data_IF_665893673191
#
_entry.id   IF_665893673191
#
_cell.length_a   1.000
_cell.length_b   1.000
_cell.length_c   1.000
_cell.angle_alpha   90.00
_cell.angle_beta   90.00
_cell.angle_gamma   90.00
#
_symmetry.space_group_name_H-M   'P 1'
#
loop_
_entity.id
_entity.type
_entity.pdbx_description
1 polymer ?
#
# COMPACT_ATOMS: atom_id res chain seq x y z
N UNK A 1 -0.69 52.86 36.51
CA UNK A 1 -1.11 52.14 35.36
C UNK A 1 -0.57 50.79 34.95
N UNK A 2 -1.27 49.32 36.01
CA UNK A 2 -1.15 47.94 35.78
C UNK A 2 -2.19 47.40 35.71
N UNK A 3 -3.12 47.18 36.47
CA UNK A 3 -4.41 46.85 36.53
C UNK A 3 -5.16 46.51 34.91
N UNK A 4 -4.95 47.67 34.08
CA UNK A 4 -5.82 47.39 32.52
C UNK A 4 -5.07 46.25 31.81
N UNK A 5 -3.75 46.07 31.87
CA UNK A 5 -3.11 45.10 31.17
C UNK A 5 -2.97 43.89 31.51
N UNK A 6 -3.66 43.38 33.12
CA UNK A 6 -3.71 42.37 32.92
C UNK A 6 -5.36 41.65 33.12
N UNK A 7 -5.95 42.70 33.19
CA UNK A 7 -6.92 42.47 32.50
C UNK A 7 -7.74 42.27 31.36
N UNK A 8 -7.09 42.66 30.38
CA UNK A 8 -6.79 42.57 29.14
C UNK A 8 -6.41 41.31 28.41
N UNK A 9 -4.78 40.43 29.39
CA UNK A 9 -4.38 39.47 28.98
C UNK A 9 -5.09 37.94 29.54
N UNK A 10 -5.71 38.30 30.89
CA UNK A 10 -6.92 37.64 31.45
C UNK A 10 -7.53 37.24 30.55
N UNK A 11 -8.36 38.47 29.40
CA UNK A 11 -9.29 38.03 28.62
C UNK A 11 -8.96 37.49 27.21
N UNK A 12 -7.67 37.73 27.41
CA UNK A 12 -7.36 36.84 25.76
C UNK A 12 -7.20 34.92 26.27
N UNK A 13 -6.78 35.05 26.99
CA UNK A 13 -6.44 33.40 27.41
C UNK A 13 -7.47 32.89 28.07
N UNK A 14 -8.68 33.43 28.42
CA UNK A 14 -10.15 32.68 28.44
C UNK A 14 -11.14 32.72 26.99
N UNK A 15 -10.49 33.79 26.23
CA UNK A 15 -11.09 34.01 24.52
C UNK A 15 -10.22 32.45 24.26
N UNK A 16 -9.20 32.13 24.38
CA UNK A 16 -8.24 31.13 23.38
C UNK A 16 -8.78 29.71 24.12
N UNK A 17 -9.01 29.88 25.70
CA UNK A 17 -9.39 28.77 25.98
C UNK A 17 -10.87 28.44 25.81
N UNK A 18 -11.57 28.82 25.40
CA UNK A 18 -13.43 28.32 24.90
C UNK A 18 -12.87 28.37 23.52
N UNK A 19 -12.14 28.86 22.43
CA UNK A 19 -11.95 27.92 21.27
C UNK A 19 -11.00 27.05 21.11
N UNK A 20 -10.85 26.02 22.36
CA UNK A 20 -10.07 25.02 22.38
C UNK A 20 -11.55 23.61 22.36
N UNK A 21 -12.00 23.41 21.39
CA UNK A 21 -12.45 21.99 21.42
C UNK A 21 -11.62 20.99 21.88
N UNK A 22 -12.73 20.83 23.27
CA UNK A 22 -12.00 19.98 23.53
C UNK A 22 -12.01 18.70 22.85
N UNK A 23 -11.10 18.44 22.38
CA UNK A 23 -10.29 16.47 21.98
C UNK A 23 -10.24 15.89 22.85
N UNK A 24 -11.75 15.21 23.08
CA UNK A 24 -12.06 13.96 23.58
C UNK A 24 -11.47 13.49 23.25
N UNK A 25 -10.06 12.31 23.88
CA UNK A 25 -10.23 11.12 23.10
C UNK A 25 -11.03 10.29 23.50
N UNK A 26 -11.72 9.53 22.27
CA UNK A 26 -13.19 8.82 22.61
C UNK A 26 -12.49 7.56 23.43
N UNK A 27 -13.20 7.77 24.76
CA UNK A 27 -12.71 7.36 25.60
C UNK A 27 -12.63 5.26 25.25
N UNK A 28 -11.70 4.35 25.93
CA UNK A 28 -11.42 3.00 26.30
C UNK A 28 -12.34 2.72 25.23
N UNK A 29 -11.84 1.92 24.25
CA UNK A 29 -12.51 1.72 23.08
C UNK A 29 -13.26 0.36 23.56
N UNK A 30 -14.27 0.14 23.06
CA UNK A 30 -15.38 -0.69 23.27
C UNK A 30 -15.29 -2.03 23.21
N UNK A 31 -13.73 -2.81 22.53
CA UNK A 31 -13.16 -3.83 22.22
C UNK A 31 -12.17 -4.40 23.27
N UNK A 32 -11.98 -3.80 24.51
CA UNK A 32 -11.51 -4.36 25.44
C UNK A 32 -11.59 -5.88 25.93
N UNK A 33 -12.78 -6.19 25.96
CA UNK A 33 -13.46 -7.39 26.76
C UNK A 33 -13.43 -8.70 25.18
N UNK A 34 -13.11 -9.57 25.65
CA UNK A 34 -12.86 -11.23 24.93
C UNK A 34 -14.03 -11.45 24.70
N UNK A 35 -14.21 -12.23 23.56
CA UNK A 35 -14.49 -13.91 23.09
C UNK A 35 -14.19 -14.35 22.15
N UNK A 36 -13.04 -15.38 22.36
CA UNK A 36 -13.16 -16.35 21.06
C UNK A 36 -13.82 -16.85 20.61
N UNK A 37 -14.94 -16.77 19.47
CA UNK A 37 -15.79 -18.27 18.95
C UNK A 37 -15.29 -18.84 17.60
N UNK A 38 -15.27 -19.55 17.57
CA UNK A 38 -14.82 -20.73 16.12
C UNK A 38 -15.70 -19.97 15.09
N UNK A 39 -15.23 -19.82 14.04
CA UNK A 39 -15.73 -19.86 12.54
C UNK A 39 -15.61 -21.14 12.69
N UNK A 40 -17.16 -21.57 11.75
CA UNK A 40 -17.47 -22.81 11.46
C UNK A 40 -18.08 -22.49 9.84
N UNK A 41 -18.03 -23.57 9.52
CA UNK A 41 -18.63 -24.10 8.05
C UNK A 41 -20.02 -24.01 8.17
N UNK A 42 -20.97 -23.32 7.48
CA UNK A 42 -22.53 -23.44 7.27
C UNK A 42 -22.50 -23.64 5.72
N UNK A 43 -21.75 -23.93 4.85
CA UNK A 43 -22.16 -24.22 3.34
C UNK A 43 -23.63 -24.70 3.40
N UNK A 44 -24.22 -23.47 1.99
CA UNK A 44 -25.97 -24.18 2.24
C UNK A 44 -26.03 -24.14 0.66
N UNK A 45 -26.59 -24.83 0.15
CA UNK A 45 -27.09 -24.81 -1.31
C UNK A 45 -27.65 -23.81 -1.64
N UNK A 46 -28.46 -23.27 -0.95
CA UNK A 46 -29.26 -21.94 -1.10
C UNK A 46 -28.83 -20.68 -0.76
N UNK A 47 -27.21 -20.91 0.02
CA UNK A 47 -26.51 -19.36 -0.07
C UNK A 47 -25.62 -19.46 -1.36
N UNK A 48 -25.26 -18.60 -2.42
CA UNK A 48 -24.67 -18.14 -3.68
C UNK A 48 -23.98 -17.07 -3.39
N UNK A 49 -22.65 -16.84 -3.91
CA UNK A 49 -21.41 -15.85 -4.33
C UNK A 49 -21.16 -16.11 -5.69
N UNK A 50 -21.71 -14.79 -6.27
CA UNK A 50 -20.62 -14.88 -8.12
C UNK A 50 -19.83 -13.97 -8.50
N UNK A 51 -18.96 -13.98 -8.88
CA UNK A 51 -18.23 -12.90 -9.06
C UNK A 51 -17.68 -13.05 -10.83
N UNK A 52 -18.33 -11.54 -11.51
CA UNK A 52 -18.01 -11.27 -12.74
C UNK A 52 -16.99 -10.08 -12.75
N UNK A 53 -16.34 -9.64 -13.80
CA UNK A 53 -15.62 -10.97 -15.28
C UNK A 53 -15.26 -11.90 -14.27
N UNK A 54 -14.89 -13.36 -14.56
CA UNK A 54 -13.59 -13.87 -14.13
C UNK A 54 -12.31 -13.86 -14.80
N UNK A 55 -12.16 -12.83 -16.17
CA UNK A 55 -10.83 -12.40 -16.27
C UNK A 55 -10.76 -10.94 -16.21
N UNK A 56 -9.71 -10.46 -15.22
CA UNK A 56 -9.36 -9.02 -15.40
C UNK A 56 -8.01 -8.81 -16.31
N UNK A 57 -7.98 -7.43 -16.29
CA UNK A 57 -6.42 -7.12 -16.76
C UNK A 57 -6.72 -6.82 -18.27
N UNK A 58 -7.52 -6.91 -18.86
CA UNK A 58 -7.70 -6.64 -20.65
C UNK A 58 -6.87 -5.88 -20.91
N UNK A 59 -6.13 -5.46 -22.07
CA UNK A 59 -5.23 -4.71 -22.29
C UNK A 59 -4.46 -4.15 -21.67
N UNK A 60 -3.61 -4.86 -20.81
CA UNK A 60 -2.43 -4.69 -19.90
C UNK A 60 -3.15 -4.19 -18.70
N UNK A 61 -4.29 -3.72 -18.21
CA UNK A 61 -5.09 -2.53 -17.34
C UNK A 61 -3.95 -4.10 -15.77
N UNK A 62 -3.23 -3.44 -15.07
CA UNK A 62 -3.02 -4.03 -14.03
C UNK A 62 -3.93 -3.22 -12.36
N UNK A 63 -5.63 -3.17 -12.93
CA UNK A 63 -6.52 -2.95 -12.25
C UNK A 63 -7.77 -3.12 -12.55
N UNK A 64 -9.13 -3.50 -12.24
CA UNK A 64 -10.30 -3.77 -12.62
C UNK A 64 -11.40 -4.38 -11.53
N UNK A 65 -12.82 -3.79 -12.13
CA UNK A 65 -13.47 -3.97 -11.19
C UNK A 65 -14.18 -5.11 -11.08
N UNK A 66 -15.12 -5.58 -10.11
CA UNK A 66 -15.60 -6.87 -10.18
C UNK A 66 -16.96 -6.50 -9.31
N UNK A 67 -17.81 -6.46 -10.49
CA UNK A 67 -19.34 -7.36 -9.54
C UNK A 67 -19.34 -8.91 -8.81
N UNK A 68 -19.56 -8.59 -7.65
CA UNK A 68 -19.70 -9.58 -6.98
C UNK A 68 -21.51 -9.60 -6.47
N UNK A 69 -21.91 -10.13 -7.19
CA UNK A 69 -23.38 -10.84 -6.46
C UNK A 69 -23.51 -11.73 -5.28
N UNK A 70 -24.60 -11.60 -4.91
CA UNK A 70 -24.56 -12.55 -3.61
C UNK A 70 -26.32 -12.85 -2.92
N UNK A 71 -26.39 -13.93 -2.42
CA UNK A 71 -27.28 -14.03 -1.58
C UNK A 71 -27.36 -15.27 -0.47
N UNK A 72 -28.41 -14.54 0.54
CA UNK A 72 -28.30 -15.46 1.58
C UNK A 72 -29.68 -16.01 2.17
N UNK A 73 -30.05 -17.13 2.31
CA UNK A 73 -31.29 -17.37 2.89
C UNK A 73 -31.87 -16.51 4.10
N UNK A 74 -30.86 -16.56 5.11
CA UNK A 74 -31.16 -15.98 6.68
C UNK A 74 -29.83 -14.73 6.56
N UNK A 75 -30.56 -13.68 6.07
CA UNK A 75 -29.87 -12.36 6.18
C UNK A 75 -29.37 -11.97 7.22
N UNK A 76 -28.45 -11.06 7.63
CA UNK A 76 -27.90 -10.45 9.23
C UNK A 76 -26.87 -9.10 8.63
N UNK A 77 -27.63 -7.98 9.25
CA UNK A 77 -26.86 -6.99 9.09
C UNK A 77 -25.35 -6.82 9.40
N UNK A 78 -24.75 -7.71 10.27
CA UNK A 78 -23.53 -8.69 10.16
C UNK A 78 -22.55 -9.71 9.12
N UNK A 79 -22.97 -10.21 8.28
CA UNK A 79 -23.11 -10.57 6.94
C UNK A 79 -22.11 -9.89 6.18
N UNK A 80 -21.12 -10.51 5.67
CA UNK A 80 -20.06 -9.82 5.03
C UNK A 80 -19.42 -10.17 3.92
N UNK A 81 -18.73 -10.30 2.92
CA UNK A 81 -18.11 -10.63 1.97
C UNK A 81 -16.63 -10.42 1.93
N UNK A 82 -15.68 -11.33 2.31
CA UNK A 82 -14.09 -11.40 2.01
C UNK A 82 -13.79 -11.59 1.09
N UNK A 83 -12.55 -10.99 0.46
CA UNK A 83 -11.89 -11.36 -1.20
C UNK A 83 -10.47 -11.72 -0.35
N UNK A 84 -9.90 -13.21 -1.00
CA UNK A 84 -8.92 -13.49 -0.89
C UNK A 84 -8.27 -14.29 -2.35
N UNK A 85 -6.70 -13.75 -1.68
CA UNK A 85 -5.92 -14.34 -3.31
C UNK A 85 -4.64 -14.04 -2.20
N UNK A 86 -4.14 -16.34 -2.35
CA UNK A 86 -4.99 -17.07 -3.26
C UNK A 86 -6.43 -17.38 -3.23
N UNK A 87 -6.86 -17.75 -4.48
CA UNK A 87 -8.80 -17.96 -4.15
C UNK A 87 -9.08 -19.26 -3.41
N UNK A 88 -7.86 -19.77 -3.41
CA UNK A 88 -7.81 -21.23 -2.39
C UNK A 88 -7.79 -20.89 -1.06
N UNK A 89 -8.29 -20.38 -0.28
CA UNK A 89 -7.98 -20.30 1.03
C UNK A 89 -9.03 -21.13 1.85
N UNK A 90 -8.23 -20.75 3.38
CA UNK A 90 -8.65 -21.93 4.77
C UNK A 90 -9.45 -20.70 5.15
N UNK A 91 -11.06 -20.93 5.63
CA UNK A 91 -12.02 -20.18 6.38
C UNK A 91 -11.84 -20.48 7.66
N UNK A 92 -11.03 -21.63 8.71
CA UNK A 92 -10.66 -22.04 9.59
C UNK A 92 -10.13 -20.61 10.52
N UNK A 93 -10.56 -20.97 12.04
CA UNK A 93 -10.10 -19.68 12.75
C UNK A 93 -8.72 -20.04 13.03
N UNK A 94 -7.91 -19.16 13.22
CA UNK A 94 -6.40 -19.15 13.48
C UNK A 94 -6.51 -18.01 15.01
N UNK A 95 -6.28 -18.43 16.06
CA UNK A 95 -6.49 -18.08 17.60
C UNK A 95 -5.67 -16.21 17.15
N UNK A 96 -6.11 -15.28 17.59
CA UNK A 96 -5.27 -14.34 18.02
C UNK A 96 -3.97 -14.62 18.96
N UNK A 97 -2.85 -14.60 18.33
CA UNK A 97 -1.24 -14.87 18.49
C UNK A 97 -0.64 -13.79 18.89
N UNK A 98 -1.33 -12.55 18.93
CA UNK A 98 -0.36 -11.39 19.06
C UNK A 98 -1.58 -10.02 19.50
N UNK A 99 -1.70 -8.81 20.26
CA UNK A 99 -2.37 -7.74 20.22
C UNK A 99 -2.44 -7.40 19.06
N UNK A 100 -1.73 -7.53 18.39
CA UNK A 100 -1.68 -6.80 16.77
C UNK A 100 -2.83 -7.89 15.31
N UNK A 101 -3.31 -8.49 16.45
CA UNK A 101 -4.40 -10.21 15.43
C UNK A 101 -5.44 -9.65 15.82
N UNK A 102 -5.91 -8.67 14.71
CA UNK A 102 -7.61 -8.20 14.70
C UNK A 102 -8.34 -9.04 14.31
N UNK A 103 -9.39 -9.18 14.03
CA UNK A 103 -10.90 -9.81 13.62
C UNK A 103 -10.76 -9.39 12.52
N UNK A 104 -11.20 -9.97 11.16
CA UNK A 104 -11.85 -11.21 11.10
C UNK A 104 -10.52 -12.51 11.75
N UNK A 105 -10.68 -13.33 12.81
CA UNK A 105 -9.19 -14.43 12.91
C UNK A 105 -9.66 -15.62 12.07
N UNK A 106 -9.69 -15.52 10.59
CA UNK A 106 -9.40 -16.70 9.80
C UNK A 106 -7.51 -16.84 9.57
N UNK A 107 -7.48 -17.96 9.32
CA UNK A 107 -6.54 -18.69 8.96
C UNK A 107 -5.55 -18.18 7.41
N UNK A 108 -6.55 -17.81 6.82
CA UNK A 108 -6.39 -16.86 5.46
C UNK A 108 -6.82 -15.73 5.25
N UNK A 109 -5.71 -14.55 6.06
CA UNK A 109 -6.03 -13.46 6.42
C UNK A 109 -6.62 -12.80 4.60
N UNK A 110 -7.98 -12.27 4.38
CA UNK A 110 -8.71 -11.27 3.66
C UNK A 110 -8.11 -10.28 3.20
N UNK A 111 -7.54 -10.55 1.91
CA UNK A 111 -7.12 -8.60 0.94
C UNK A 111 -7.90 -7.64 1.22
N UNK A 112 -9.23 -7.92 1.41
CA UNK A 112 -10.06 -6.82 1.91
C UNK A 112 -11.55 -7.46 2.29
N UNK A 113 -12.91 -6.86 2.96
CA UNK A 113 -13.29 -7.20 3.19
C UNK A 113 -14.59 -5.89 3.23
N UNK A 114 -16.30 -6.42 3.06
CA UNK A 114 -17.68 -5.37 2.80
C UNK A 114 -18.62 -6.15 3.74
N UNK A 115 -19.27 -5.04 4.16
CA UNK A 115 -20.64 -5.66 4.69
C UNK A 115 -20.99 -6.18 3.34
N UNK A 116 -22.16 -7.11 3.71
CA UNK A 116 -23.50 -7.30 2.35
C UNK A 116 -24.41 -6.75 2.80
N UNK A 117 -24.52 -5.37 3.25
CA UNK A 117 -25.47 -4.40 2.92
C UNK A 117 -24.77 -2.77 2.90
N UNK A 118 -23.76 -3.03 2.53
CA UNK A 118 -22.95 -1.88 1.77
C UNK A 118 -23.56 -1.21 0.93
N UNK A 119 -24.00 -1.10 -0.21
CA UNK A 119 -24.64 -0.65 -1.51
C UNK A 119 -25.78 -1.47 -1.78
N UNK A 120 -26.23 -2.31 -1.17
CA UNK A 120 -27.42 -2.84 -0.66
C UNK A 120 -28.46 -2.89 0.42
N UNK A 121 -29.06 -1.70 1.09
CA UNK A 121 -29.20 -1.08 2.59
C UNK A 121 -30.36 -2.57 2.49
N UNK A 122 -31.41 -2.76 1.29
CA UNK A 122 -32.14 -3.73 1.35
C UNK A 122 -32.05 -5.55 1.73
N UNK A 123 -30.61 -5.56 2.19
CA UNK A 123 -29.93 -6.78 2.10
C UNK A 123 -30.45 -7.73 2.88
N UNK A 124 -30.43 -6.83 4.59
CA UNK A 124 -31.55 -7.40 5.76
C UNK A 124 -32.49 -8.02 5.35
N UNK A 125 -33.67 -7.48 4.26
CA UNK A 125 -35.04 -8.31 4.12
C UNK A 125 -34.93 -9.04 3.07
N UNK A 126 -34.80 -8.93 1.86
CA UNK A 126 -34.47 -9.44 0.49
C UNK A 126 -33.09 -10.50 0.87
N UNK A 127 -32.37 -10.53 1.31
CA UNK A 127 -30.75 -11.43 1.18
C UNK A 127 -30.06 -12.02 0.18
N UNK A 128 -30.81 -10.59 -0.76
CA UNK A 128 -30.34 -10.32 -1.98
C UNK A 128 -28.95 -9.28 -2.04
N UNK A 129 -27.88 -9.26 -2.67
CA UNK A 129 -27.00 -7.92 -2.41
C UNK A 129 -25.81 -7.89 -3.54
N UNK A 130 -25.22 -6.75 -4.00
CA UNK A 130 -24.42 -6.34 -5.08
C UNK A 130 -23.11 -5.85 -4.45
N UNK A 131 -21.90 -6.04 -4.77
CA UNK A 131 -20.78 -4.96 -4.40
C UNK A 131 -20.13 -4.82 -5.61
N UNK A 132 -19.60 -3.95 -6.01
CA UNK A 132 -18.91 -3.42 -7.26
C UNK A 132 -17.18 -3.35 -5.91
N UNK A 133 -16.53 -3.94 -6.61
CA UNK A 133 -14.70 -3.95 -6.13
C UNK A 133 -14.00 -3.68 -6.75
N UNK A 134 -12.86 -2.63 -6.94
CA UNK A 134 -11.65 -2.46 -7.63
C UNK A 134 -10.94 -3.97 -7.03
N UNK A 135 -10.27 -4.52 -7.64
CA UNK A 135 -9.16 -5.07 -7.64
C UNK A 135 -7.25 -4.86 -8.08
N UNK A 136 -6.77 -4.90 -7.60
CA UNK A 136 -5.23 -5.01 -8.10
C UNK A 136 -4.64 -6.55 -8.88
N UNK A 137 -3.72 -6.01 -9.61
CA UNK A 137 -3.08 -7.29 -9.76
C UNK A 137 -1.82 -7.74 -9.03
N UNK A 138 -2.17 -8.45 -8.04
CA UNK A 138 -0.91 -8.73 -7.24
C UNK A 138 -0.71 -9.80 -7.08
N UNK A 139 -0.53 -10.47 -8.14
CA UNK A 139 -0.13 -12.20 -8.35
C UNK A 139 -1.57 -13.14 -7.97
N UNK A 140 -1.38 -14.93 -8.33
CA UNK A 140 -2.34 -15.03 -7.85
C UNK A 140 -3.57 -14.75 -8.59
N UNK A 141 -5.15 -15.81 -8.33
CA UNK A 141 -6.02 -15.78 -8.49
C UNK A 141 -7.10 -14.97 -7.37
N UNK A 142 -8.27 -14.68 -7.22
CA UNK A 142 -9.19 -14.29 -6.22
C UNK A 142 -10.32 -15.13 -6.12
N UNK A 143 -10.67 -15.20 -5.30
CA UNK A 143 -12.20 -15.66 -4.82
C UNK A 143 -12.83 -14.78 -4.14
N UNK A 144 -14.15 -15.13 -3.53
CA UNK A 144 -15.21 -14.14 -3.06
C UNK A 144 -16.06 -15.31 -2.00
N UNK A 145 -16.28 -15.12 -0.70
CA UNK A 145 -16.66 -15.68 0.16
C UNK A 145 -17.70 -14.57 0.97
N UNK A 146 -18.64 -15.37 0.91
CA UNK A 146 -19.86 -14.77 2.23
C UNK A 146 -19.85 -15.42 3.69
N UNK A 147 -20.03 -14.71 4.18
CA UNK A 147 -19.61 -15.00 5.52
C UNK A 147 -21.08 -14.39 6.59
N UNK A 148 -21.54 -15.41 7.70
CA UNK A 148 -22.42 -14.58 8.66
C UNK A 148 -21.51 -14.32 10.21
N UNK A 149 -22.07 -13.68 11.01
CA UNK A 149 -21.71 -13.93 12.37
C UNK A 149 -20.89 -13.05 12.76
N UNK A 150 -20.78 -11.83 11.44
CA UNK A 150 -19.82 -10.53 11.97
C UNK A 150 -18.52 -11.15 11.58
N UNK A 151 -17.36 -10.01 11.89
CA UNK A 151 -15.69 -10.66 11.85
C UNK A 151 -15.55 -10.89 13.64
N UNK A 152 -16.05 -10.91 14.25
CA UNK A 152 -15.73 -12.32 16.01
C UNK A 152 -16.26 -13.43 15.53
N UNK A 153 -17.15 -13.78 14.94
CA UNK A 153 -17.59 -15.27 15.27
C UNK A 153 -17.89 -15.67 13.31
N UNK A 154 -16.88 -15.13 12.33
CA UNK A 154 -17.46 -15.65 11.26
C UNK A 154 -17.64 -16.85 10.88
N UNK A 155 -18.74 -17.46 10.38
CA UNK A 155 -19.03 -18.44 9.61
C UNK A 155 -19.15 -18.52 8.07
N UNK A 156 -18.39 -19.44 7.39
CA UNK A 156 -18.38 -19.32 5.81
C UNK A 156 -19.84 -20.03 5.32
N UNK A 157 -20.62 -19.58 4.42
CA UNK A 157 -21.79 -19.76 3.99
C UNK A 157 -22.02 -19.99 2.38
N UNK A 158 -20.83 -19.26 1.80
CA UNK A 158 -21.08 -19.58 0.60
C UNK A 158 -19.50 -19.02 -0.18
N UNK A 159 -18.90 -19.19 -1.18
CA UNK A 159 -17.57 -19.11 -1.93
C UNK A 159 -17.99 -19.00 -3.42
N UNK A 160 -17.34 -18.06 -4.20
CA UNK A 160 -17.51 -17.59 -5.85
C UNK A 160 -16.86 -18.62 -6.38
N UNK A 161 -17.14 -18.32 -7.82
CA UNK A 161 -16.19 -18.92 -8.86
C UNK A 161 -14.89 -17.65 -8.48
N UNK A 162 -13.72 -18.67 -8.80
CA UNK A 162 -12.65 -17.87 -9.04
C UNK A 162 -12.55 -16.81 -10.21
N UNK A 163 -11.78 -15.90 -10.05
CA UNK A 163 -11.71 -14.48 -10.79
C UNK A 163 -9.52 -14.48 -10.96
N UNK A 164 -9.10 -13.68 -12.17
CA UNK A 164 -7.92 -14.05 -12.06
C UNK A 164 -7.32 -12.99 -13.15
N UNK A 165 -6.56 -12.08 -13.16
CA UNK A 165 -5.84 -11.18 -14.43
C UNK A 165 -5.34 -12.26 -15.24
N UNK A 166 -5.42 -11.40 -16.69
CA UNK A 166 -4.89 -12.40 -17.84
C UNK A 166 -3.27 -12.62 -17.42
N UNK A 167 -2.59 -11.52 -16.84
CA UNK A 167 -1.28 -12.25 -16.57
C UNK A 167 -1.01 -11.56 -15.23
N UNK A 168 -1.87 -12.75 -14.40
CA UNK A 168 -1.13 -12.18 -12.93
C UNK A 168 0.36 -12.01 -12.41
N UNK A 169 1.02 -12.42 -13.44
CA UNK A 169 2.46 -12.63 -13.17
C UNK A 169 3.46 -10.88 -13.73
N UNK A 170 2.46 -10.09 -14.47
CA UNK A 170 3.26 -9.37 -15.19
C UNK A 170 3.56 -8.26 -14.15
N UNK A 171 4.36 -7.84 -14.58
CA UNK A 171 5.86 -6.48 -14.28
C UNK A 171 4.63 -5.23 -13.43
N UNK A 172 4.81 -4.67 -12.35
CA UNK A 172 3.80 -4.09 -11.97
C UNK A 172 4.35 -3.42 -10.81
N UNK A 173 3.55 -1.94 -10.67
CA UNK A 173 4.13 -0.62 -9.72
C UNK A 173 5.18 -0.55 -9.36
N UNK A 174 6.11 0.23 -10.70
CA UNK A 174 7.04 0.55 -10.62
C UNK A 174 7.17 2.06 -9.84
N UNK A 175 8.58 2.05 -9.08
CA UNK A 175 8.71 3.20 -8.23
C UNK A 175 10.09 3.32 -8.24
N UNK A 176 10.44 4.99 -8.87
CA UNK A 176 11.83 5.96 -8.59
C UNK A 176 12.26 5.71 -7.66
N UNK A 177 13.49 5.82 -7.06
CA UNK A 177 14.33 6.36 -6.01
C UNK A 177 15.41 6.99 -7.18
N UNK A 178 16.05 8.16 -6.11
CA UNK A 178 17.39 8.29 -6.81
C UNK A 178 18.06 7.52 -6.32
N UNK A 179 19.38 7.34 -7.28
CA UNK A 179 20.54 6.04 -7.20
C UNK A 179 21.84 6.71 -5.61
N UNK A 180 22.70 6.13 -6.29
CA UNK A 180 24.17 6.15 -5.51
C UNK A 180 24.80 7.50 -6.02
N UNK A 181 24.39 8.15 -7.32
CA UNK A 181 25.03 9.28 -8.14
C UNK A 181 23.78 9.78 -8.29
N UNK A 182 24.02 11.40 -8.60
CA UNK A 182 23.39 12.60 -9.01
C UNK A 182 22.28 12.10 -10.38
N UNK A 183 23.37 11.15 -11.70
CA UNK A 183 23.03 10.90 -12.79
C UNK A 183 22.56 9.62 -12.86
N UNK A 184 22.17 8.86 -11.72
CA UNK A 184 21.69 7.39 -11.32
C UNK A 184 20.26 7.49 -11.00
N UNK A 185 19.40 6.83 -11.52
CA UNK A 185 18.00 6.44 -11.13
C UNK A 185 17.41 5.05 -11.22
N UNK A 186 17.12 4.77 -9.91
CA UNK A 186 16.31 3.24 -9.88
C UNK A 186 15.18 3.15 -9.85
N UNK A 187 14.45 2.02 -10.97
CA UNK A 187 13.37 1.62 -11.16
C UNK A 187 13.65 0.52 -10.13
N UNK A 188 12.62 0.19 -9.39
CA UNK A 188 12.07 -0.71 -8.93
C UNK A 188 10.67 -1.27 -8.99
N UNK A 189 10.74 -2.69 -9.04
CA UNK A 189 9.08 -3.24 -9.68
C UNK A 189 8.68 -4.42 -8.99
N UNK A 190 7.51 -4.60 -8.94
CA UNK A 190 7.27 -6.28 -8.34
C UNK A 190 6.88 -6.97 -9.92
N UNK A 191 6.67 -8.39 -10.23
CA UNK A 191 6.25 -9.49 -10.75
C UNK A 191 5.91 -11.15 -10.27
N UNK A 192 5.66 -11.65 -10.87
CA UNK A 192 5.57 -13.20 -10.90
C UNK A 192 6.84 -14.00 -11.19
N UNK A 193 7.62 -13.08 -12.10
CA UNK A 193 8.86 -13.75 -12.45
C UNK A 193 9.95 -14.11 -11.64
N UNK A 194 10.29 -15.39 -11.37
CA UNK A 194 11.70 -15.39 -10.62
C UNK A 194 13.07 -15.50 -11.30
N UNK A 195 13.81 -14.92 -11.25
CA UNK A 195 15.15 -15.17 -12.16
C UNK A 195 15.79 -16.62 -12.79
N UNK A 196 15.04 -17.63 -12.75
CA UNK A 196 14.78 -19.23 -13.33
C UNK A 196 13.90 -19.28 -13.96
N UNK A 197 13.17 -18.29 -14.30
CA UNK A 197 12.32 -18.33 -15.12
C UNK A 197 12.61 -17.17 -16.41
N UNK A 198 13.03 -16.03 -15.76
CA UNK A 198 12.73 -15.25 -17.05
C UNK A 198 13.84 -14.19 -16.44
N UNK A 199 14.63 -13.35 -17.67
CA UNK A 199 15.61 -12.15 -17.41
C UNK A 199 15.12 -10.94 -17.34
N UNK A 200 14.99 -10.71 -15.86
CA UNK A 200 14.18 -9.11 -15.91
C UNK A 200 15.03 -7.97 -16.42
N UNK A 201 14.93 -6.81 -17.21
CA UNK A 201 15.28 -5.70 -17.90
C UNK A 201 14.66 -4.95 -17.36
N UNK A 202 15.39 -3.30 -17.64
CA UNK A 202 14.46 -1.61 -18.36
C UNK A 202 14.72 -1.69 -19.51
N UNK A 203 13.93 -1.40 -20.11
CA UNK A 203 13.93 -0.22 -21.82
C UNK A 203 14.12 0.93 -21.62
N UNK A 204 15.32 1.86 -21.66
CA UNK A 204 14.96 2.83 -21.63
C UNK A 204 15.23 3.83 -23.44
N UNK A 205 14.65 4.66 -22.84
CA UNK A 205 15.09 5.66 -24.12
C UNK A 205 15.00 7.17 -23.64
N UNK A 206 15.89 7.99 -24.50
CA UNK A 206 15.98 9.39 -24.47
C UNK A 206 15.14 9.80 -25.82
N UNK A 207 14.40 11.11 -25.72
CA UNK A 207 13.75 11.68 -26.66
C UNK A 207 14.74 11.63 -27.80
N UNK A 208 14.43 11.09 -29.19
CA UNK A 208 15.31 11.48 -30.51
C UNK A 208 16.72 10.40 -30.47
N UNK A 209 17.20 9.46 -28.98
CA UNK A 209 18.52 8.95 -28.92
C UNK A 209 18.21 7.19 -28.96
N UNK A 210 18.62 6.23 -28.75
CA UNK A 210 18.97 5.31 -29.13
C UNK A 210 18.00 4.60 -27.70
N UNK A 211 17.97 3.40 -27.66
CA UNK A 211 17.12 2.32 -26.99
C UNK A 211 18.38 1.37 -25.97
N UNK A 212 18.04 1.75 -24.53
CA UNK A 212 19.27 0.81 -24.16
C UNK A 212 18.92 0.03 -23.13
N UNK A 213 19.13 -0.90 -22.92
CA UNK A 213 18.68 -1.83 -21.92
C UNK A 213 19.46 -2.14 -20.83
N UNK A 214 18.56 -1.94 -19.32
CA UNK A 214 19.37 -2.06 -17.95
C UNK A 214 19.23 -3.57 -17.30
N UNK A 215 20.14 -4.30 -16.80
CA UNK A 215 19.60 -5.33 -16.09
C UNK A 215 19.24 -5.32 -15.08
N UNK A 216 18.24 -5.58 -14.16
CA UNK A 216 17.65 -5.66 -13.05
C UNK A 216 18.21 -6.91 -12.03
N UNK A 217 18.64 -6.37 -10.95
CA UNK A 217 19.02 -7.74 -9.33
C UNK A 217 17.34 -7.52 -8.74
N UNK A 218 17.06 -8.72 -8.83
CA UNK A 218 16.22 -9.73 -8.10
C UNK A 218 16.21 -10.13 -6.78
N UNK A 219 15.48 -9.71 -6.02
CA UNK A 219 15.25 -9.90 -4.28
C UNK A 219 13.58 -10.69 -4.29
N UNK A 220 13.63 -11.36 -3.13
CA UNK A 220 12.02 -11.76 -2.34
C UNK A 220 12.66 -12.01 -1.08
N UNK A 221 11.75 -12.33 -0.29
CA UNK A 221 11.60 -13.20 0.99
C UNK A 221 10.40 -14.12 1.40
N UNK A 222 10.67 -15.18 2.11
CA UNK A 222 10.11 -16.05 1.79
C UNK A 222 9.41 -15.66 3.93
N UNK A 223 7.91 -16.52 3.98
CA UNK A 223 7.90 -16.68 5.13
C UNK A 223 8.26 -16.79 6.41
N UNK A 224 9.65 -17.53 6.48
CA UNK A 224 10.80 -17.78 7.41
C UNK A 224 11.50 -16.68 7.24
N UNK A 225 11.06 -15.65 7.02
CA UNK A 225 11.99 -14.39 7.00
C UNK A 225 11.60 -13.23 8.13
N UNK A 226 10.15 -13.91 8.19
CA UNK A 226 9.12 -12.71 8.97
C UNK A 226 9.58 -13.00 10.40
N UNK A 227 9.94 -12.39 11.15
CA UNK A 227 10.34 -12.49 12.68
C UNK A 227 9.01 -12.94 13.61
N UNK A 228 7.61 -12.72 13.32
CA UNK A 228 6.83 -13.27 14.37
C UNK A 228 5.35 -13.04 13.80
N UNK A 229 4.29 -13.41 14.31
CA UNK A 229 2.47 -12.87 13.74
C UNK A 229 2.34 -11.54 13.61
N UNK A 230 1.44 -10.88 13.13
CA UNK A 230 0.77 -12.27 11.88
C UNK A 230 1.51 -12.40 10.92
N UNK A 231 2.86 -11.68 10.37
CA UNK A 231 3.41 -11.62 8.97
C UNK A 231 3.74 -13.00 8.61
N UNK A 232 4.41 -13.59 9.47
CA UNK A 232 4.59 -15.06 9.60
C UNK A 232 3.54 -15.96 9.72
N UNK A 233 2.33 -15.65 10.24
CA UNK A 233 1.32 -16.62 9.87
C UNK A 233 0.73 -16.17 9.34
N UNK A 234 -0.94 -15.67 9.69
CA UNK A 234 -2.33 -15.14 9.32
C UNK A 234 -2.13 -14.03 8.17
N UNK A 235 -1.06 -13.18 8.64
CA UNK A 235 -1.02 -12.35 7.43
C UNK A 235 0.05 -12.92 6.56
N UNK A 236 0.66 -13.50 6.24
CA UNK A 236 1.39 -13.91 5.19
C UNK A 236 0.93 -14.03 3.68
N UNK A 237 1.50 -13.36 2.86
CA UNK A 237 0.94 -13.67 1.74
C UNK A 237 2.79 -13.16 0.87
N UNK A 238 2.55 -14.30 -0.40
CA UNK A 238 3.75 -14.16 -1.14
C UNK A 238 3.88 -12.91 -1.52
N UNK A 239 4.95 -12.35 -1.79
CA UNK A 239 5.36 -10.76 -2.42
C UNK A 239 5.90 -10.84 -3.69
N UNK A 240 5.73 -12.37 -4.35
CA UNK A 240 6.78 -12.83 -6.03
C UNK A 240 8.03 -12.10 -6.06
N UNK A 241 8.49 -11.42 -6.72
CA UNK A 241 10.09 -11.38 -7.09
C UNK A 241 9.99 -9.93 -6.70
N UNK A 242 10.82 -8.70 -6.66
CA UNK A 242 10.94 -7.76 -6.60
C UNK A 242 12.46 -7.32 -7.04
N UNK A 243 12.31 -6.68 -8.06
CA UNK A 243 13.29 -6.26 -8.90
C UNK A 243 13.53 -5.14 -9.41
N UNK A 244 15.20 -4.75 -8.95
CA UNK A 244 15.61 -3.22 -9.12
C UNK A 244 16.65 -2.98 -10.11
N UNK A 245 16.58 -2.07 -11.39
CA UNK A 245 17.55 -1.26 -11.94
C UNK A 245 17.93 -0.37 -11.92
N UNK A 246 19.17 -0.36 -12.51
CA UNK A 246 19.92 0.97 -12.19
C UNK A 246 20.30 1.76 -13.30
N UNK A 247 19.79 2.87 -13.80
CA UNK A 247 19.98 3.74 -14.92
C UNK A 247 20.91 4.94 -14.49
N UNK A 248 22.05 4.62 -15.30
CA UNK A 248 23.07 5.43 -15.26
C UNK A 248 23.64 6.39 -15.99
N UNK A 249 24.52 7.45 -16.35
CA UNK A 249 24.48 8.15 -16.86
C UNK A 249 23.00 9.20 -17.63
N UNK A 250 22.42 9.45 -16.56
CA UNK A 250 21.35 10.32 -17.35
C UNK A 250 21.85 11.93 -17.31
N UNK A 251 21.47 12.47 -18.37
CA UNK A 251 21.89 13.83 -18.50
C UNK A 251 20.81 14.39 -17.33
N UNK A 252 21.25 15.69 -17.09
CA UNK A 252 20.29 16.29 -16.01
C UNK A 252 19.54 16.80 -16.95
N UNK A 253 17.84 16.66 -16.08
CA UNK A 253 16.69 17.62 -16.25
C UNK A 253 16.24 16.56 -18.00
N UNK A 254 16.91 15.73 -18.59
CA UNK A 254 16.33 15.01 -19.77
C UNK A 254 15.23 13.96 -19.24
N UNK A 255 14.23 14.22 -20.50
CA UNK A 255 13.08 13.28 -20.50
C UNK A 255 13.26 11.84 -20.89
N UNK A 256 12.94 11.02 -20.10
CA UNK A 256 13.33 9.52 -20.48
C UNK A 256 12.07 8.49 -20.33
N UNK A 257 12.05 7.62 -21.33
CA UNK A 257 10.15 6.78 -21.44
C UNK A 257 11.21 5.26 -21.11
N UNK A 258 10.51 4.59 -20.20
CA UNK A 258 10.86 3.25 -19.92
C UNK A 258 9.68 2.44 -19.64
N UNK A 259 10.24 1.47 -19.75
CA UNK A 259 9.08 -0.45 -19.92
C UNK A 259 9.73 -1.24 -19.03
N UNK A 260 9.30 -1.62 -18.30
CA UNK A 260 9.83 -3.10 -17.23
C UNK A 260 9.22 -4.30 -18.76
N UNK A 261 10.44 -5.09 -18.54
CA UNK A 261 10.79 -6.35 -19.82
C UNK A 261 11.04 -8.17 -18.79
N UNK A 262 10.76 -8.72 -19.13
CA UNK A 262 11.12 -9.80 -18.65
C UNK A 262 10.96 -10.61 -19.90
N UNK A 263 12.32 -11.22 -20.23
CA UNK A 263 12.28 -12.50 -21.50
C UNK A 263 12.61 -13.78 -20.52
N UNK A 264 11.39 -14.31 -20.74
CA UNK A 264 11.29 -15.85 -20.51
C UNK A 264 12.43 -16.81 -21.36
N UNK A 265 13.12 -18.07 -20.92
CA UNK A 265 13.43 -18.44 -21.34
C UNK A 265 13.00 -19.26 -22.71
N UNK A 266 11.46 -19.12 -22.83
CA UNK A 266 10.97 -19.51 -24.23
C UNK A 266 11.23 -18.82 -25.40
N UNK A 267 11.67 -17.34 -24.93
CA UNK A 267 12.46 -16.29 -25.85
C UNK A 267 11.38 -15.53 -26.13
N UNK A 268 9.99 -15.37 -25.40
CA UNK A 268 9.30 -14.44 -25.18
C UNK A 268 9.51 -13.17 -24.21
N UNK A 269 9.32 -12.45 -24.82
CA UNK A 269 9.15 -11.05 -23.61
C UNK A 269 8.18 -10.17 -23.44
N UNK A 270 7.69 -10.34 -22.34
CA UNK A 270 6.65 -10.01 -21.51
C UNK A 270 6.94 -8.54 -21.34
N UNK A 271 6.15 -7.52 -21.23
CA UNK A 271 6.19 -5.85 -21.07
C UNK A 271 5.31 -5.28 -20.61
N UNK A 272 5.71 -3.83 -19.59
CA UNK A 272 4.83 -3.56 -19.19
C UNK A 272 4.08 -2.49 -20.51
N UNK A 273 3.14 -1.64 -19.70
CA UNK A 273 2.78 0.06 -20.09
C UNK A 273 4.00 0.88 -20.20
N UNK A 274 4.20 1.97 -20.95
CA UNK A 274 5.51 2.87 -21.19
C UNK A 274 5.09 3.83 -20.13
N UNK A 275 6.24 4.39 -19.51
CA UNK A 275 6.41 5.05 -18.01
C UNK A 275 7.40 6.50 -18.74
N UNK A 276 7.31 7.60 -17.42
CA UNK A 276 8.58 8.62 -18.31
C UNK A 276 8.47 9.12 -16.38
N UNK A 277 9.85 9.61 -16.80
CA UNK A 277 10.69 10.74 -15.67
C UNK A 277 11.39 11.88 -16.19
N UNK A 278 11.30 12.95 -15.40
CA UNK A 278 12.39 13.40 -15.58
C UNK A 278 13.59 13.30 -15.27
N UNK A 279 14.91 13.27 -14.90
CA UNK A 279 16.28 12.95 -14.58
C UNK A 279 16.63 14.14 -13.60
N UNK A 280 17.13 13.82 -13.04
CA UNK A 280 17.66 14.79 -11.79
C UNK A 280 18.40 16.24 -12.40
N UNK A 281 18.22 17.33 -11.70
CA UNK A 281 19.02 18.04 -11.75
C UNK A 281 20.63 18.40 -11.20
N UNK A 282 21.64 18.58 -11.97
CA UNK A 282 22.87 18.53 -11.32
C UNK A 282 23.10 19.40 -10.13
N UNK A 283 23.62 18.53 -9.38
CA UNK A 283 23.89 19.49 -8.00
C UNK A 283 24.78 20.54 -7.99
N UNK A 284 23.42 21.62 -7.46
CA UNK A 284 23.91 22.92 -7.64
C UNK A 284 23.51 23.52 -8.81
N UNK A 285 23.19 23.23 -9.57
CA UNK A 285 22.27 23.61 -10.64
C UNK A 285 20.88 24.70 -10.40
N UNK A 286 20.94 26.04 -10.53
CA UNK A 286 19.94 27.31 -10.35
C UNK A 286 19.11 27.12 -11.62
N UNK A 287 17.93 26.28 -10.69
CA UNK A 287 16.23 26.14 -11.54
C UNK A 287 15.48 26.27 -10.21
N UNK A 288 14.19 26.23 -10.49
CA UNK A 288 12.79 26.08 -9.83
C UNK A 288 12.97 24.85 -9.30
N UNK A 289 12.85 24.01 -8.24
CA UNK A 289 13.31 22.86 -7.31
C UNK A 289 11.88 22.51 -6.76
N UNK A 290 11.12 21.81 -6.54
CA UNK A 290 9.86 21.56 -5.55
C UNK A 290 9.95 19.75 -5.17
N UNK A 291 9.97 19.66 -3.85
CA UNK A 291 9.84 18.97 -2.92
C UNK A 291 8.90 18.54 -2.17
N UNK A 292 8.02 17.80 -1.98
CA UNK A 292 7.34 17.40 -0.72
C UNK A 292 7.54 16.38 -0.08
N UNK A 293 7.01 16.75 1.36
CA UNK A 293 7.91 15.80 2.49
C UNK A 293 6.47 15.68 3.38
N UNK A 294 6.26 14.36 3.62
CA UNK A 294 5.37 13.98 4.56
C UNK A 294 5.39 12.55 5.60
N UNK A 295 4.64 12.12 6.94
CA UNK A 295 4.85 11.08 6.83
C UNK A 295 3.48 10.05 7.53
N UNK A 296 3.50 9.17 7.62
CA UNK A 296 1.98 8.33 8.27
C UNK A 296 1.17 8.43 7.24
N UNK A 297 1.65 8.13 6.10
CA UNK A 297 0.20 8.17 4.65
C UNK A 297 -0.82 7.00 5.35
N UNK A 298 -0.28 5.51 5.28
CA UNK A 298 -0.78 4.67 4.63
C UNK A 298 -1.44 4.14 3.61
N UNK A 299 -2.76 3.60 3.84
CA UNK A 299 -3.06 2.90 2.38
C UNK A 299 -4.95 3.39 2.65
N UNK A 300 -5.33 3.50 1.20
CA UNK A 300 -7.12 3.44 1.64
C UNK A 300 -7.36 2.49 0.07
N UNK A 301 -8.68 1.80 0.31
CA UNK A 301 -9.64 1.47 -0.70
C UNK A 301 -10.30 2.14 -1.35
N UNK A 302 -9.95 2.46 -2.68
CA UNK A 302 -10.91 3.45 -3.46
C UNK A 302 -11.83 3.10 -3.93
N UNK A 303 -12.62 2.14 -3.55
CA UNK A 303 -13.78 1.11 -3.41
C UNK A 303 -14.69 1.33 -2.59
N UNK A 304 -14.20 1.68 -1.20
CA UNK A 304 -14.80 1.86 0.02
C UNK A 304 -14.45 0.06 0.98
N UNK A 305 -13.97 -0.46 0.20
CA UNK A 305 -13.60 -1.36 0.98
C UNK A 305 -13.02 -1.48 2.52
N UNK A 306 -13.20 -2.20 3.27
CA UNK A 306 -12.69 -2.40 5.03
C UNK A 306 -11.51 -3.22 4.45
N UNK A 307 -10.44 -3.49 5.57
CA UNK A 307 -9.34 -4.04 5.52
C UNK A 307 -8.67 -4.08 6.96
N UNK A 308 -7.66 -4.81 7.19
CA UNK A 308 -6.76 -4.67 8.44
C UNK A 308 -6.20 -3.50 8.63
N UNK A 309 -5.90 -2.75 9.26
CA UNK A 309 -5.14 -2.01 9.49
C UNK A 309 -5.75 -0.65 9.34
N UNK A 310 -7.33 -0.51 8.58
CA UNK A 310 -7.95 0.60 8.38
C UNK A 310 -8.18 1.86 9.32
N UNK A 311 -7.14 2.34 9.86
CA UNK A 311 -7.03 3.47 10.55
C UNK A 311 -6.62 5.03 9.60
N UNK A 312 -6.27 5.04 8.61
CA UNK A 312 -5.90 6.10 7.71
C UNK A 312 -6.41 6.98 6.65
N UNK A 313 -7.70 7.56 7.60
CA UNK A 313 -8.93 8.21 6.41
C UNK A 313 -8.43 9.40 5.60
N UNK A 314 -6.80 10.18 5.56
CA UNK A 314 -6.61 10.99 5.43
C UNK A 314 -5.39 10.70 3.81
N UNK A 315 -5.21 9.16 3.86
CA UNK A 315 -4.23 8.54 2.66
C UNK A 315 -4.83 9.06 1.69
N UNK A 316 -5.81 8.50 0.78
CA UNK A 316 -6.84 8.83 -0.69
C UNK A 316 -6.27 10.09 -1.00
N UNK A 317 -6.76 10.96 0.04
CA UNK A 317 -7.03 12.69 0.02
C UNK A 317 -5.19 13.18 -0.30
N UNK A 318 -3.99 12.83 0.20
CA UNK A 318 -3.12 13.11 0.55
C UNK A 318 -2.92 12.71 -1.30
N UNK A 319 -3.15 11.45 -1.36
CA UNK A 319 -2.66 10.44 -2.78
C UNK A 319 -3.13 11.20 -3.94
N UNK A 320 -4.36 11.74 -3.78
CA UNK A 320 -5.17 12.56 -4.67
C UNK A 320 -4.32 13.90 -4.95
N UNK A 321 -4.16 14.41 -3.80
CA UNK A 321 -3.74 16.31 -3.67
C UNK A 321 -2.34 15.74 -4.73
N UNK A 322 -1.25 15.05 -4.45
CA UNK A 322 -0.02 15.31 -4.73
C UNK A 322 0.07 14.22 -6.93
N UNK A 323 -1.21 13.50 -6.82
CA UNK A 323 -1.41 13.07 -8.21
C UNK A 323 -2.01 14.31 -8.86
N UNK A 324 -2.86 15.24 -8.61
CA UNK A 324 -3.45 15.95 -9.50
C UNK A 324 -2.20 17.36 -9.34
N UNK A 325 -1.31 17.77 -8.50
CA UNK A 325 0.09 18.32 -8.48
C UNK A 325 1.05 17.75 -9.12
N UNK A 326 1.10 16.67 -9.50
CA UNK A 326 2.17 16.14 -9.60
C UNK A 326 3.46 16.82 -10.96
N UNK A 327 2.51 17.00 -11.93
CA UNK A 327 3.67 18.22 -12.46
C UNK A 327 4.38 19.58 -11.65
N UNK A 328 3.92 19.80 -11.10
CA UNK A 328 4.69 20.80 -10.01
C UNK A 328 5.45 20.27 -8.70
N UNK A 329 5.86 19.05 -8.84
CA UNK A 329 6.77 17.96 -7.52
C UNK A 329 7.49 17.36 -8.53
N UNK A 330 9.04 17.43 -7.73
CA UNK A 330 10.14 16.96 -8.80
C UNK A 330 10.87 15.77 -8.23
N UNK A 331 9.84 15.80 -6.96
CA UNK A 331 10.62 14.69 -5.55
C UNK A 331 9.88 14.68 -4.34
N UNK A 332 9.47 13.23 -4.09
CA UNK A 332 8.67 13.09 -2.75
C UNK A 332 9.57 12.55 -1.76
N UNK A 333 9.38 12.60 -0.61
CA UNK A 333 9.97 11.88 0.78
C UNK A 333 8.87 11.69 1.55
N UNK A 334 8.62 9.88 1.81
CA UNK A 334 7.37 9.65 2.59
C UNK A 334 8.58 9.37 4.33
N UNK A 335 8.48 10.08 5.13
CA UNK A 335 9.77 9.94 5.94
C UNK A 335 8.89 8.94 7.27
N UNK A 336 8.86 7.69 6.91
CA UNK A 336 8.08 6.67 8.23
C UNK A 336 6.54 6.16 8.05
N UNK A 337 6.09 5.63 8.61
CA UNK A 337 4.94 4.78 8.77
C UNK A 337 3.95 4.79 7.01
N UNK A 338 4.56 3.93 6.60
CA UNK A 338 4.24 3.84 5.02
C UNK A 338 2.90 3.21 4.92
N UNK A 339 2.61 1.82 5.02
CA UNK A 339 1.38 1.75 4.97
C UNK A 339 0.44 1.09 6.00
N UNK A 340 1.23 1.05 6.99
CA UNK A 340 1.14 0.01 8.34
C UNK A 340 0.38 -1.14 8.09
N UNK A 341 0.69 -1.92 7.14
CA UNK A 341 0.60 -3.39 7.09
C UNK A 341 0.59 -4.24 8.08
N UNK A 342 1.48 -3.56 9.26
CA UNK A 342 1.58 -4.49 10.27
C UNK A 342 1.29 -6.02 10.63
N UNK A 343 2.21 -6.68 9.56
CA UNK A 343 2.14 -7.62 9.06
C UNK A 343 0.97 -8.91 8.13
N UNK A 344 0.23 -7.86 8.12
CA UNK A 344 -0.90 -8.25 6.78
C UNK A 344 -0.50 -7.91 5.68
N UNK A 345 0.17 -8.87 4.58
CA UNK A 345 1.79 -8.64 3.72
C UNK A 345 0.78 -8.01 2.57
N UNK A 346 -0.51 -8.04 1.63
CA UNK A 346 -1.40 -7.93 0.69
C UNK A 346 -1.30 -6.20 0.65
N UNK A 347 -0.87 -5.80 1.79
CA UNK A 347 -1.10 -4.32 1.70
C UNK A 347 0.01 -3.79 1.46
N UNK A 348 1.01 -4.32 0.85
CA UNK A 348 2.29 -3.77 0.33
C UNK A 348 1.70 -3.37 -0.61
N UNK A 349 1.63 -4.41 -1.42
CA UNK A 349 1.37 -4.55 -3.05
C UNK A 349 0.01 -3.03 -3.24
N UNK A 350 -0.85 -3.28 -2.32
CA UNK A 350 -2.21 -2.26 -2.67
C UNK A 350 -1.21 -0.89 -2.18
N UNK A 351 -0.19 -0.76 -1.45
CA UNK A 351 0.54 0.69 -1.35
C UNK A 351 1.35 0.89 -2.30
N UNK A 352 1.75 0.17 -3.07
CA UNK A 352 2.92 0.21 -4.37
C UNK A 352 1.52 0.66 -5.31
N UNK A 353 0.84 -0.06 -5.52
CA UNK A 353 -0.67 0.24 -6.53
C UNK A 353 -0.74 1.72 -6.41
N UNK A 354 -1.08 2.15 -4.78
CA UNK A 354 -1.36 3.62 -4.81
C UNK A 354 -0.69 4.72 -5.16
N UNK A 355 0.71 4.26 -4.70
CA UNK A 355 1.60 5.16 -5.23
C UNK A 355 1.93 5.34 -6.38
N UNK A 356 1.61 3.89 -7.56
CA UNK A 356 2.12 3.93 -8.92
C UNK A 356 2.23 5.23 -9.42
N UNK A 357 0.89 6.04 -9.52
CA UNK A 357 1.03 7.30 -10.35
C UNK A 357 2.28 8.47 -10.25
N UNK A 358 2.33 8.30 -8.70
CA UNK A 358 3.19 9.29 -8.33
C UNK A 358 4.84 8.55 -8.54
N UNK A 359 4.82 7.43 -7.95
CA UNK A 359 6.48 7.09 -8.35
C UNK A 359 6.85 6.65 -8.95
N UNK A 360 6.86 5.85 -10.04
CA UNK A 360 6.55 5.60 -11.40
C UNK A 360 7.06 6.99 -12.63
N UNK A 361 6.81 8.34 -11.86
CA UNK A 361 6.87 9.52 -12.65
C UNK A 361 8.11 10.28 -12.24
N UNK A 362 8.23 10.63 -10.78
CA UNK A 362 8.87 11.24 -10.08
C UNK A 362 9.57 10.23 -8.77
N UNK A 363 10.63 10.26 -8.20
CA UNK A 363 11.73 9.50 -6.95
C UNK A 363 10.48 9.78 -5.65
N UNK A 364 10.57 8.78 -5.48
CA UNK A 364 9.96 8.57 -4.14
C UNK A 364 10.08 7.86 -2.80
N UNK A 365 11.16 8.82 -2.40
CA UNK A 365 12.21 8.48 -1.48
C UNK A 365 11.18 8.18 0.13
N UNK A 366 11.83 6.99 0.43
CA UNK A 366 11.47 6.69 2.07
C UNK A 366 12.64 6.92 3.08
N UNK A 367 11.94 7.15 4.17
CA UNK A 367 12.70 6.83 5.45
C UNK A 367 11.81 6.16 6.32
N UNK A 368 12.97 5.09 7.44
CA UNK A 368 12.14 4.38 8.25
C UNK A 368 12.08 4.74 9.01
N UNK A 369 10.96 4.90 10.71
CA UNK A 369 10.54 4.79 11.54
C UNK A 369 11.02 3.64 12.57
N UNK A 370 12.02 3.88 13.32
CA UNK A 370 12.59 2.60 13.89
C UNK A 370 12.33 2.39 15.01
N UNK A 371 11.32 1.82 15.77
CA UNK A 371 11.14 1.62 17.29
C UNK A 371 12.20 0.17 17.68
N UNK A 372 12.57 0.58 18.44
CA UNK A 372 13.88 -0.37 18.56
C UNK A 372 13.35 -1.89 19.45
N UNK A 373 11.76 -2.26 19.33
CA UNK A 373 11.02 -3.61 19.83
C UNK A 373 10.65 -3.54 18.78
N UNK A 374 10.33 -3.83 17.40
CA UNK A 374 9.60 -4.17 16.73
C UNK A 374 10.86 -5.09 15.64
N UNK A 375 10.78 -6.25 15.62
CA UNK A 375 11.62 -7.03 14.92
C UNK A 375 10.81 -7.23 13.44
N UNK A 376 11.12 -5.70 12.82
CA UNK A 376 10.07 -5.60 11.14
C UNK A 376 11.81 -5.73 10.19
N UNK A 377 11.78 -7.29 9.79
CA UNK A 377 12.74 -7.44 8.86
C UNK A 377 12.94 -6.57 7.89
N UNK A 378 14.53 -5.94 7.87
CA UNK A 378 15.05 -5.38 6.62
C UNK A 378 14.69 -5.42 5.07
N UNK A 379 13.85 -6.45 4.73
CA UNK A 379 13.24 -6.93 3.91
C UNK A 379 12.17 -6.32 3.28
N UNK A 380 11.36 -5.57 4.14
CA UNK A 380 10.23 -4.63 3.94
C UNK A 380 10.84 -3.14 3.24
N UNK A 381 11.34 -3.11 3.06
CA UNK A 381 12.72 -1.62 2.49
C UNK A 381 12.66 -2.72 0.67
N UNK A 382 12.89 -3.60 1.03
CA UNK A 382 13.61 -4.58 -0.29
C UNK A 382 11.77 -4.07 -1.17
N UNK A 383 10.81 -3.93 -1.00
CA UNK A 383 9.45 -3.94 -1.40
C UNK A 383 9.61 -2.40 -2.73
N UNK A 384 9.68 -1.38 -1.45
CA UNK A 384 9.88 -0.23 -2.04
C UNK A 384 11.34 0.61 -3.10
N UNK A 385 12.68 -0.13 -2.09
CA UNK A 385 13.87 0.85 -3.10
C UNK A 385 14.74 -0.35 -2.56
N UNK A 386 15.50 -0.98 -3.54
CA UNK A 386 17.33 -1.50 -3.37
C UNK A 386 17.66 -0.85 -1.74
N UNK A 387 18.53 -1.88 -0.86
CA UNK A 387 19.03 -1.60 0.04
C UNK A 387 19.95 -0.26 0.27
N UNK A 388 19.60 0.79 0.34
CA UNK A 388 20.19 1.88 0.83
C UNK A 388 21.54 1.46 1.15
N UNK A 389 22.54 2.37 0.94
CA UNK A 389 23.55 3.14 2.00
C UNK A 389 23.11 4.41 2.16
N UNK A 390 23.43 5.17 3.60
CA UNK A 390 22.44 5.53 4.11
C UNK A 390 23.00 7.11 3.21
N UNK A 391 21.77 7.85 2.35
CA UNK A 391 22.23 9.88 1.89
C UNK A 391 22.15 10.23 3.10
N UNK A 392 23.15 11.03 3.27
CA UNK A 392 22.48 12.52 3.96
C UNK A 392 22.01 13.26 3.48
N UNK A 393 20.87 13.23 3.85
CA UNK A 393 20.10 14.27 2.84
C UNK A 393 21.07 15.72 3.99
N UNK A 394 21.78 15.88 4.41
CA UNK A 394 22.45 17.46 5.15
C UNK A 394 21.33 18.56 4.16
N UNK A 395 19.71 18.97 4.53
CA UNK A 395 19.02 20.08 4.03
C UNK A 395 19.98 21.21 4.93
N UNK A 396 20.91 21.80 4.12
CA UNK A 396 20.95 23.32 4.60
C UNK A 396 20.17 24.36 4.08
N UNK A 397 19.18 24.96 5.02
CA UNK A 397 18.28 25.83 4.72
C UNK A 397 19.38 27.08 5.32
N UNK A 398 19.96 27.45 4.24
CA UNK A 398 20.17 28.61 4.16
C UNK A 398 19.52 29.85 4.01
N UNK A 399 18.74 30.11 5.41
CA UNK A 399 17.50 31.50 5.02
C UNK A 399 16.67 31.70 6.01
N UNK A 400 17.15 33.36 6.44
CA UNK A 400 16.79 33.63 8.20
C UNK A 400 15.18 33.24 8.05
N UNK A 401 15.32 33.18 9.64
CA UNK A 401 14.53 32.71 10.87
C UNK A 401 14.21 31.04 11.05
N UNK A 402 15.14 30.90 12.02
CA UNK A 402 15.08 29.07 12.56
C UNK A 402 13.78 29.37 13.56
N UNK A 403 12.80 28.40 13.38
CA UNK A 403 11.62 27.99 14.72
C UNK A 403 12.27 26.70 15.40
N UNK A 404 12.63 26.97 16.66
CA UNK A 404 13.42 25.86 17.49
C UNK A 404 12.89 24.47 17.28
N UNK A 405 11.17 24.55 16.92
CA UNK A 405 10.32 23.67 17.17
C UNK A 405 11.35 22.65 15.67
N UNK A 406 12.00 23.13 14.86
CA UNK A 406 12.78 22.22 13.73
C UNK A 406 14.13 21.43 14.33
N UNK A 407 14.88 22.09 15.44
CA UNK A 407 15.61 21.16 15.90
C UNK A 407 15.23 20.02 16.78
N UNK A 408 14.52 19.63 17.13
CA UNK A 408 14.00 18.80 17.96
C UNK A 408 13.84 17.30 17.01
N UNK A 409 13.07 17.72 15.62
CA UNK A 409 12.99 16.68 14.89
C UNK A 409 13.99 15.71 14.22
N UNK A 410 15.05 16.70 14.31
CA UNK A 410 16.19 16.15 13.24
C UNK A 410 17.15 15.35 14.38
N UNK A 411 17.10 15.34 15.80
CA UNK A 411 17.71 14.44 16.47
C UNK A 411 17.26 13.16 16.38
N UNK A 412 16.10 12.53 16.14
CA UNK A 412 15.23 11.79 16.13
C UNK A 412 15.48 10.66 15.02
N UNK A 413 16.43 10.71 13.93
CA UNK A 413 16.79 10.40 12.82
C UNK A 413 18.21 9.18 13.17
N UNK A 414 17.47 8.36 14.27
CA UNK A 414 18.80 7.61 14.16
C UNK A 414 19.67 7.07 12.70
N UNK A 415 20.91 7.37 12.38
CA UNK A 415 22.08 6.64 11.12
C UNK A 415 22.12 5.79 11.64
N UNK A 416 21.48 4.30 11.47
CA UNK A 416 22.51 3.61 11.84
C UNK A 416 24.00 3.02 10.56
N UNK A 417 25.04 2.95 11.11
CA UNK A 417 26.24 2.64 10.53
C UNK A 417 25.98 1.59 9.38
#
# INVERSE_FOLDING_TARGET
MGGSRLLFSAISVIVVLATLKEARSHGVHPFSRIAIHKATFALTDLAHVKASPSILGLAEQNSGWVTVEFSSPIPSVDDWIGVFSPANFSASTCPAETPRSFPPLLCSAPIKFQYANYSSPEYKDTGKGLLRLQLINQRSDFSFALFTGGFFNPKLVAVSNAVAFMNPRAPVYPRLAQGKAWDEMTVTWTSGYGINEAEPFVELRSKGGDTIRYPAGTLTFERGSMCGAPARTVGWRDPGYIHTSFLTELWPNALYIYKLGHRLFNGTTIWSQEYRFRASPYPGQKSVQRVVIFGDMGKGEADGSSEYNDFQPGSLNTTSQLIQDLNNIDIVFHIGDICYANGYLSQWDQFTAQIEPIASTVPYMIARFVLNTACIVDDFQLILQSRFVPAVVTMSVTGQEQDPSMEAWIQGVNVVY
#
